data_IF_350003428766
#
_entry.id   IF_350003428766
#
_cell.length_a   1.000
_cell.length_b   1.000
_cell.length_c   1.000
_cell.angle_alpha   90.00
_cell.angle_beta   90.00
_cell.angle_gamma   90.00
#
_symmetry.space_group_name_H-M   'P 1'
#
loop_
_entity.id
_entity.type
_entity.pdbx_description
1 polymer ?
#
# COMPACT_ATOMS: atom_id res chain seq x y z
N UNK A 1 12.11 50.38 -28.37
CA UNK A 1 11.55 49.23 -29.71
C UNK A 1 12.15 47.89 -29.18
N UNK A 2 11.08 46.88 -28.75
CA UNK A 2 10.85 45.97 -28.24
C UNK A 2 12.06 44.98 -28.94
N UNK A 3 12.52 43.73 -27.32
CA UNK A 3 13.07 42.95 -28.17
C UNK A 3 12.49 41.61 -27.26
N UNK A 4 11.84 40.60 -28.11
CA UNK A 4 10.82 39.45 -27.92
C UNK A 4 11.39 38.81 -26.99
N UNK A 5 10.91 38.15 -25.56
CA UNK A 5 11.08 37.39 -24.80
C UNK A 5 10.60 35.95 -25.62
N UNK A 6 11.45 35.05 -25.69
CA UNK A 6 11.20 33.38 -26.38
C UNK A 6 10.75 32.81 -25.20
N UNK A 7 9.55 32.77 -24.92
CA UNK A 7 8.90 31.69 -23.75
C UNK A 7 9.29 30.42 -24.84
N UNK A 8 10.08 29.27 -23.77
CA UNK A 8 9.95 27.92 -24.67
C UNK A 8 9.14 26.78 -23.38
N UNK A 9 7.56 27.09 -23.98
CA UNK A 9 6.56 26.45 -23.76
C UNK A 9 7.01 24.97 -23.59
N UNK A 10 7.59 24.35 -22.06
CA UNK A 10 7.56 23.04 -22.30
C UNK A 10 6.30 22.38 -22.54
N UNK A 11 5.30 22.14 -22.94
CA UNK A 11 4.62 21.43 -22.96
C UNK A 11 4.33 19.55 -23.26
N UNK A 12 5.78 18.97 -22.27
CA UNK A 12 5.57 17.62 -22.30
C UNK A 12 4.95 17.50 -21.56
N UNK A 13 3.92 16.02 -21.52
CA UNK A 13 3.42 15.54 -21.15
C UNK A 13 3.84 15.01 -19.57
N UNK A 14 3.23 14.68 -18.69
CA UNK A 14 3.16 14.60 -17.37
C UNK A 14 3.39 12.76 -17.50
N UNK A 15 4.66 12.42 -17.66
CA UNK A 15 5.24 11.31 -17.40
C UNK A 15 5.06 11.02 -15.90
N UNK A 16 3.66 10.16 -15.58
CA UNK A 16 3.16 9.12 -14.60
C UNK A 16 3.71 8.11 -14.56
N UNK A 17 5.29 8.44 -13.81
CA UNK A 17 6.09 7.30 -13.78
C UNK A 17 5.11 6.50 -12.70
N UNK A 18 4.66 5.36 -13.13
CA UNK A 18 4.03 4.10 -12.37
C UNK A 18 5.36 3.35 -11.97
N UNK A 19 4.92 3.72 -10.49
CA UNK A 19 5.90 3.05 -9.58
C UNK A 19 6.00 1.76 -9.47
N UNK A 20 6.81 0.82 -10.00
CA UNK A 20 7.39 -0.37 -9.67
C UNK A 20 6.73 -0.33 -8.34
N UNK A 21 5.93 -1.28 -7.79
CA UNK A 21 5.59 -1.97 -6.81
C UNK A 21 6.83 -2.28 -5.82
N UNK A 22 7.74 -2.01 -5.35
CA UNK A 22 8.74 -1.90 -4.73
C UNK A 22 8.59 -2.88 -3.34
N UNK A 23 8.82 -4.36 -3.52
CA UNK A 23 8.78 -5.67 -2.30
C UNK A 23 9.42 -4.45 -0.63
N UNK A 24 9.47 -4.00 0.20
CA UNK A 24 9.97 -3.63 1.83
C UNK A 24 10.44 -5.40 2.17
N UNK A 25 11.65 -5.38 2.05
CA UNK A 25 11.95 -6.33 2.96
C UNK A 25 12.00 -5.96 4.80
N UNK A 26 11.44 -7.11 5.82
CA UNK A 26 11.68 -6.93 6.77
C UNK A 26 12.25 -8.39 7.13
N UNK A 27 12.72 -8.42 8.51
CA UNK A 27 13.80 -9.19 9.25
C UNK A 27 12.84 -11.02 8.55
N UNK A 28 11.68 -11.06 9.09
CA UNK A 28 10.85 -12.00 8.80
C UNK A 28 9.74 -11.73 7.70
N UNK A 29 9.79 -10.70 7.08
CA UNK A 29 8.69 -10.49 6.43
C UNK A 29 9.14 -9.41 4.75
N UNK A 30 8.24 -10.30 3.48
CA UNK A 30 8.68 -9.47 2.74
C UNK A 30 7.06 -8.62 2.71
N UNK A 31 6.84 -7.16 2.21
CA UNK A 31 5.58 -6.67 1.90
C UNK A 31 5.72 -5.98 0.89
N UNK A 32 4.47 -6.16 -0.28
CA UNK A 32 4.98 -5.85 -1.58
C UNK A 32 3.05 -5.33 -1.58
N UNK A 33 3.18 -3.98 -2.72
CA UNK A 33 1.88 -3.85 -2.76
C UNK A 33 1.36 -4.11 -4.19
N UNK A 34 -0.12 -5.00 -4.41
CA UNK A 34 -0.60 -5.25 -5.45
C UNK A 34 -1.66 -4.38 -6.01
N UNK A 35 -1.49 -3.45 -6.85
CA UNK A 35 -2.47 -2.71 -7.70
C UNK A 35 -3.51 -4.40 -8.41
N UNK A 36 -4.82 -3.84 -8.59
CA UNK A 36 -5.76 -4.48 -9.18
C UNK A 36 -5.79 -4.16 -11.09
N UNK A 37 -5.41 -2.82 -11.33
CA UNK A 37 -4.77 -2.91 -12.70
C UNK A 37 -3.85 -1.67 -12.55
N UNK A 38 -2.64 -1.25 -13.81
CA UNK A 38 -1.80 -0.62 -14.03
C UNK A 38 -2.08 0.75 -13.74
N UNK A 39 -2.99 1.29 -14.29
CA UNK A 39 -3.46 2.91 -14.63
C UNK A 39 -5.02 2.91 -13.92
N UNK A 40 -5.13 4.13 -13.34
CA UNK A 40 -6.74 4.62 -13.26
C UNK A 40 -6.62 6.02 -13.45
N UNK A 41 -8.15 6.08 -13.68
CA UNK A 41 -8.70 7.45 -14.78
C UNK A 41 -9.31 8.23 -13.03
N UNK A 42 -9.82 9.52 -13.07
CA UNK A 42 -9.88 10.53 -12.11
C UNK A 42 -11.73 9.75 -12.11
N UNK A 43 -11.54 10.24 -11.19
CA UNK A 43 -13.23 9.27 -10.29
C UNK A 43 -13.41 7.73 -10.25
N UNK A 44 -12.62 6.82 -10.67
CA UNK A 44 -12.41 5.44 -10.23
C UNK A 44 -11.77 4.99 -8.95
N UNK A 45 -12.69 4.17 -8.21
CA UNK A 45 -11.68 3.17 -7.37
C UNK A 45 -10.78 1.89 -7.68
N UNK A 46 -10.20 1.96 -7.60
CA UNK A 46 -9.06 0.65 -7.26
C UNK A 46 -8.69 0.07 -6.20
N UNK A 47 -8.95 -1.76 -6.25
CA UNK A 47 -8.14 -1.93 -5.28
C UNK A 47 -6.53 -1.99 -5.05
N UNK A 48 -5.98 -2.08 -3.88
CA UNK A 48 -4.33 -2.72 -3.39
C UNK A 48 -4.19 -3.41 -2.72
N UNK A 49 -3.86 -4.62 -3.10
CA UNK A 49 -3.75 -5.92 -2.15
C UNK A 49 -2.15 -5.46 -1.46
N UNK A 50 -2.38 -5.45 0.44
CA UNK A 50 -0.84 -5.75 0.53
C UNK A 50 -1.04 -7.04 0.31
N UNK A 51 0.55 -7.87 -0.09
CA UNK A 51 0.81 -9.11 0.39
C UNK A 51 1.95 -9.31 1.84
N UNK A 52 2.07 -10.35 2.41
CA UNK A 52 2.92 -10.19 3.14
C UNK A 52 3.20 -11.73 3.05
N UNK A 53 4.82 -11.72 2.92
CA UNK A 53 5.12 -13.49 2.61
C UNK A 53 6.42 -13.68 3.62
N UNK A 54 5.87 -14.53 4.99
CA UNK A 54 6.43 -14.26 5.92
C UNK A 54 7.53 -15.76 6.17
N UNK A 55 8.47 -15.33 7.16
CA UNK A 55 9.04 -16.67 7.14
C UNK A 55 8.28 -18.04 8.04
N UNK A 56 8.43 -19.11 7.83
CA UNK A 56 8.21 -20.43 8.44
C UNK A 56 7.43 -20.34 9.92
N UNK A 57 6.78 -19.77 10.89
CA UNK A 57 6.71 -19.79 11.70
C UNK A 57 6.24 -18.45 12.73
N UNK A 58 6.21 -17.25 11.69
CA UNK A 58 5.92 -16.45 11.90
C UNK A 58 4.72 -15.75 11.58
N UNK A 59 3.87 -15.29 11.77
CA UNK A 59 2.71 -14.74 11.71
C UNK A 59 2.56 -13.11 12.55
N UNK A 60 1.32 -12.43 11.86
CA UNK A 60 1.17 -11.11 12.36
C UNK A 60 -0.44 -11.34 13.09
N UNK A 61 -1.04 -10.57 13.58
CA UNK A 61 -1.95 -10.11 14.03
C UNK A 61 -3.18 -9.85 12.82
N UNK A 62 -4.48 -10.62 13.53
CA UNK A 62 -5.59 -9.66 12.52
C UNK A 62 -6.35 -8.74 13.52
N UNK A 63 -7.36 -8.19 13.25
CA UNK A 63 -7.63 -6.67 13.74
C UNK A 63 -8.16 -7.01 15.34
N UNK A 64 -9.00 -8.67 15.62
CA UNK A 64 -8.69 -8.86 16.88
C UNK A 64 -7.46 -9.50 17.64
N UNK A 65 -6.69 -9.07 18.05
CA UNK A 65 -5.51 -9.50 18.51
C UNK A 65 -5.12 -10.78 19.60
N UNK A 66 -6.18 -10.44 19.83
CA UNK A 66 -6.17 -11.07 21.25
C UNK A 66 -5.37 -10.18 22.96
N UNK A 67 -5.36 -11.17 23.69
CA UNK A 67 -4.73 -10.60 24.88
C UNK A 67 -3.02 -10.20 24.45
N UNK A 68 -2.11 -10.16 23.97
CA UNK A 68 -0.67 -10.20 23.90
C UNK A 68 -0.16 -9.65 22.54
N UNK A 69 -1.03 -9.50 21.26
CA UNK A 69 -1.14 -8.89 19.86
C UNK A 69 -1.64 -7.27 20.01
N UNK A 70 -0.77 -7.10 18.96
CA UNK A 70 -1.26 -5.74 18.52
C UNK A 70 -1.46 -6.10 16.84
N UNK A 71 -3.32 -5.00 16.31
CA UNK A 71 -3.28 -5.42 15.30
C UNK A 71 -2.76 -4.34 14.65
N UNK A 72 -2.69 -4.97 12.96
CA UNK A 72 -1.91 -4.20 11.94
C UNK A 72 -2.84 -3.14 11.69
N UNK A 73 -1.71 -2.00 11.43
CA UNK A 73 -2.40 -0.19 11.78
C UNK A 73 -1.51 0.04 10.40
N UNK A 74 -2.87 0.96 9.43
CA UNK A 74 -2.03 1.43 7.58
C UNK A 74 -1.94 2.56 8.08
N UNK A 75 -1.46 3.40 7.78
CA UNK A 75 -1.01 5.15 7.28
C UNK A 75 -0.95 5.46 5.95
N UNK A 76 -1.57 5.89 5.36
CA UNK A 76 -2.03 6.23 3.31
C UNK A 76 -1.15 7.71 3.91
N UNK A 77 0.26 7.36 2.46
CA UNK A 77 0.14 8.78 1.99
C UNK A 77 0.39 8.76 0.67
N UNK A 78 -1.02 9.59 0.33
CA UNK A 78 -1.82 9.60 -0.83
C UNK A 78 -1.23 10.74 -1.40
N UNK A 79 -1.53 11.32 -3.12
CA UNK A 79 -1.59 12.51 -3.47
C UNK A 79 -3.14 13.18 -3.32
N UNK A 80 -2.92 14.29 -3.50
CA UNK A 80 -4.02 15.22 -3.48
C UNK A 80 -5.22 14.59 -4.59
N UNK A 81 -6.13 14.61 -4.01
CA UNK A 81 -7.54 14.29 -4.78
C UNK A 81 -7.43 12.77 -4.28
N UNK A 82 -6.53 12.17 -3.99
CA UNK A 82 -7.39 10.72 -3.85
C UNK A 82 -7.54 10.26 -2.20
N UNK A 83 -7.87 9.06 -1.78
CA UNK A 83 -8.57 8.84 -0.54
C UNK A 83 -8.35 7.41 -0.56
N UNK A 84 -7.91 7.13 0.27
CA UNK A 84 -7.95 5.74 0.95
C UNK A 84 -9.65 5.19 1.68
N UNK A 85 -9.86 3.77 1.00
CA UNK A 85 -11.22 3.16 1.92
C UNK A 85 -10.67 2.68 3.25
N UNK A 86 -11.78 2.14 3.65
CA UNK A 86 -11.60 1.06 4.85
C UNK A 86 -10.97 -0.17 4.12
N UNK A 87 -9.89 -0.63 5.05
CA UNK A 87 -9.23 -1.88 4.98
C UNK A 87 -10.08 -3.23 4.77
N UNK A 88 -9.92 -3.81 3.95
CA UNK A 88 -11.07 -5.17 3.53
C UNK A 88 -9.41 -6.35 4.19
N UNK A 89 -10.09 -6.86 5.11
CA UNK A 89 -9.40 -7.86 6.22
C UNK A 89 -9.68 -9.32 5.23
N UNK A 90 -8.57 -10.46 4.95
CA UNK A 90 -9.41 -11.79 4.86
C UNK A 90 -9.65 -12.06 5.94
N UNK A 91 -10.18 -13.32 5.89
CA UNK A 91 -10.60 -14.48 6.94
C UNK A 91 -9.23 -14.84 7.54
N UNK A 92 -9.30 -14.61 9.30
CA UNK A 92 -7.78 -15.18 9.87
C UNK A 92 -8.15 -16.58 9.81
N UNK A 93 -6.87 -17.06 9.87
CA UNK A 93 -6.62 -18.85 10.65
C UNK A 93 -6.40 -18.47 12.43
N UNK A 94 -7.34 -19.14 13.01
CA UNK A 94 -7.02 -18.96 14.41
C UNK A 94 -5.77 -19.90 15.16
N UNK A 95 -4.51 -19.20 15.65
CA UNK A 95 -3.67 -19.89 16.24
C UNK A 95 -3.81 -20.04 17.70
N UNK A 96 -4.36 -21.25 18.36
CA UNK A 96 -4.26 -21.38 19.74
C UNK A 96 -2.66 -22.05 20.28
N UNK A 97 -2.17 -20.91 21.16
CA UNK A 97 -1.16 -20.77 21.94
C UNK A 97 -1.91 -21.76 23.31
N UNK A 98 -0.63 -22.32 24.23
CA UNK A 98 -1.00 -23.46 25.18
C UNK A 98 -1.90 -23.10 26.40
N UNK A 99 -2.03 -23.54 27.09
CA UNK A 99 -2.47 -22.60 28.62
C UNK A 99 -1.59 -21.38 29.39
N UNK A 100 -1.84 -20.62 28.96
CA UNK A 100 -1.24 -19.53 29.65
C UNK A 100 -1.60 -19.76 31.36
N UNK A 101 0.31 -20.07 31.69
CA UNK A 101 0.38 -20.87 33.08
C UNK A 101 -0.27 -20.09 34.37
#
# INVERSE_FOLDING_TARGET
MIRRILAMMILGGGLCAAGLAHAQEAPHARITLIPEQATIAPGETVTVGIRQEMDEGWHTYWVNAGDSGEPMRMQWTLPLGMSAGEPQWPVPQKIITGPLA
#
